data_IF_989419119961
#
_entry.id   IF_989419119961
#
_cell.length_a   1.000
_cell.length_b   1.000
_cell.length_c   1.000
_cell.angle_alpha   90.00
_cell.angle_beta   90.00
_cell.angle_gamma   90.00
#
_symmetry.space_group_name_H-M   'P 1'
#
loop_
_entity.id
_entity.type
_entity.pdbx_description
1 polymer ?
#
# COMPACT_ATOMS: atom_id res chain seq x y z
N UNK A 1 -2.32 -5.46 -11.57
CA UNK A 1 -1.79 -5.69 -10.30
C UNK A 1 -2.31 -4.93 -9.31
N UNK A 2 -3.26 -3.97 -9.06
CA UNK A 2 -4.41 -3.13 -8.21
C UNK A 2 -5.08 -4.29 -8.13
N UNK A 3 -6.10 -5.06 -8.62
CA UNK A 3 -6.89 -6.10 -8.45
C UNK A 3 -6.13 -7.11 -7.01
N UNK A 4 -5.13 -8.11 -7.71
CA UNK A 4 -4.29 -8.60 -6.64
C UNK A 4 -3.93 -7.88 -5.93
N UNK A 5 -3.55 -6.49 -5.42
CA UNK A 5 -3.13 -5.76 -4.47
C UNK A 5 -4.43 -5.68 -3.50
N UNK A 6 -5.50 -5.26 -3.91
CA UNK A 6 -6.88 -5.54 -3.50
C UNK A 6 -7.55 -7.17 -2.73
N UNK A 7 -7.41 -7.97 -3.70
CA UNK A 7 -7.73 -9.39 -2.49
C UNK A 7 -6.81 -9.48 -1.84
N UNK A 8 -5.39 -9.40 -1.76
CA UNK A 8 -4.29 -9.89 -0.88
C UNK A 8 -4.47 -8.97 0.16
N UNK A 9 -4.85 -7.87 0.21
CA UNK A 9 -4.87 -6.59 1.13
C UNK A 9 -6.31 -6.74 2.08
N UNK A 10 -7.41 -7.15 1.44
CA UNK A 10 -8.43 -7.79 1.85
C UNK A 10 -8.91 -8.79 2.95
N UNK A 11 -8.28 -10.06 2.01
CA UNK A 11 -8.81 -11.59 2.25
C UNK A 11 -7.14 -12.05 3.10
N UNK A 12 -5.96 -11.35 2.52
CA UNK A 12 -5.17 -12.39 2.77
C UNK A 12 -4.52 -11.35 4.35
N UNK A 13 -4.15 -10.59 4.35
CA UNK A 13 -3.42 -9.40 4.99
C UNK A 13 -4.84 -9.06 6.14
N UNK A 14 -6.17 -8.91 5.89
CA UNK A 14 -6.95 -8.48 6.64
C UNK A 14 -7.43 -9.77 7.19
N UNK A 15 -7.36 -10.97 6.84
CA UNK A 15 -7.54 -12.14 6.89
C UNK A 15 -6.38 -13.08 7.78
N UNK A 16 -6.41 -14.42 7.34
CA UNK A 16 -5.14 -15.27 7.97
C UNK A 16 -3.81 -14.61 8.25
N UNK A 17 -3.31 -13.58 7.37
CA UNK A 17 -2.20 -13.18 7.74
C UNK A 17 -2.27 -11.41 8.50
N UNK A 18 -3.42 -11.39 9.04
CA UNK A 18 -3.52 -10.55 10.17
C UNK A 18 -2.31 -9.97 10.96
N UNK A 19 -1.72 -11.72 11.51
CA UNK A 19 -0.70 -11.56 12.39
C UNK A 19 0.52 -10.71 11.58
N UNK A 20 1.04 -10.58 10.68
CA UNK A 20 2.27 -9.88 9.79
C UNK A 20 1.19 -8.10 9.84
N UNK A 21 0.04 -7.99 9.35
CA UNK A 21 -0.11 -6.66 9.16
C UNK A 21 -0.89 -5.95 10.29
N UNK A 22 -1.13 -6.55 11.46
CA UNK A 22 -1.63 -5.95 12.40
C UNK A 22 -0.66 -4.93 13.02
N UNK A 23 1.01 -4.82 13.03
CA UNK A 23 1.76 -4.06 13.19
C UNK A 23 1.94 -2.92 12.48
N UNK A 24 1.04 -3.12 11.19
CA UNK A 24 0.69 -1.20 10.55
C UNK A 24 -0.26 -0.70 10.72
N UNK A 25 -1.33 -1.87 11.26
CA UNK A 25 -2.74 -0.87 11.86
C UNK A 25 -2.30 -0.22 13.04
N UNK A 26 -1.53 -0.59 13.82
CA UNK A 26 -1.37 -0.36 15.70
C UNK A 26 0.00 0.44 15.76
N UNK A 27 0.04 1.69 15.99
CA UNK A 27 1.58 2.35 16.23
C UNK A 27 2.08 1.74 16.98
N UNK A 28 3.31 1.93 16.95
CA UNK A 28 4.63 1.22 17.32
C UNK A 28 5.60 1.74 16.72
N UNK A 29 6.38 2.10 17.95
CA UNK A 29 8.09 3.15 18.27
C UNK A 29 9.11 2.64 17.03
N UNK A 30 8.98 1.33 16.30
CA UNK A 30 10.16 0.51 15.32
C UNK A 30 10.28 1.32 14.08
N UNK A 31 11.22 1.19 13.16
CA UNK A 31 11.40 1.10 12.08
C UNK A 31 11.26 0.23 11.01
N UNK A 32 10.75 -0.65 11.39
CA UNK A 32 10.47 -1.84 10.93
C UNK A 32 9.27 -2.68 11.33
N UNK A 33 8.76 -3.21 10.25
CA UNK A 33 7.15 -3.57 10.82
C UNK A 33 7.00 -5.29 10.45
N UNK A 34 6.13 -5.81 10.98
CA UNK A 34 5.77 -7.70 10.43
C UNK A 34 5.59 -7.74 9.31
N UNK A 35 4.69 -6.23 8.61
CA UNK A 35 4.02 -5.94 7.34
C UNK A 35 4.82 -5.80 6.21
N UNK A 36 6.48 -5.48 6.79
CA UNK A 36 7.65 -5.17 5.78
C UNK A 36 7.82 -6.58 5.09
N UNK A 37 7.59 -8.06 5.91
CA UNK A 37 7.80 -9.05 5.27
C UNK A 37 6.65 -8.96 3.73
N UNK A 38 5.88 -8.62 3.59
CA UNK A 38 4.63 -8.47 2.53
C UNK A 38 5.30 -7.92 1.49
N UNK A 39 6.23 -6.68 1.16
CA UNK A 39 7.66 -6.59 0.58
C UNK A 39 8.36 -7.45 0.01
N UNK A 40 9.06 -8.25 1.18
CA UNK A 40 10.21 -8.95 0.58
C UNK A 40 9.10 -10.60 -0.25
N UNK A 41 8.13 -10.71 0.29
CA UNK A 41 7.04 -11.81 -0.05
C UNK A 41 7.06 -11.64 -1.73
N UNK A 42 6.74 -10.09 -2.10
CA UNK A 42 6.60 -9.80 -3.56
C UNK A 42 7.68 -9.47 -4.28
N UNK A 43 9.02 -9.46 -3.70
CA UNK A 43 10.05 -8.88 -4.62
C UNK A 43 10.80 -9.92 -4.39
N UNK A 44 11.00 -11.37 -4.20
CA UNK A 44 11.21 -12.57 -4.53
C UNK A 44 10.63 -13.43 -5.76
N UNK A 45 9.89 -13.58 -5.95
CA UNK A 45 8.85 -14.12 -7.07
C UNK A 45 9.19 -12.70 -8.48
N UNK A 46 9.36 -11.14 -8.04
CA UNK A 46 9.26 -10.52 -9.25
C UNK A 46 11.21 -10.18 -9.36
N UNK A 47 12.13 -10.90 -8.82
CA UNK A 47 13.26 -11.03 -9.06
C UNK A 47 13.22 -12.14 -9.55
N UNK A 48 12.61 -13.42 -9.61
CA UNK A 48 12.57 -14.36 -10.02
C UNK A 48 12.60 -14.32 -11.43
N UNK A 49 11.20 -13.62 -11.57
CA UNK A 49 10.78 -13.29 -13.17
C UNK A 49 11.40 -12.38 -14.05
N UNK A 50 12.11 -11.83 -13.19
CA UNK A 50 13.45 -11.11 -14.19
C UNK A 50 14.28 -11.72 -14.16
N UNK A 51 15.32 -12.61 -13.44
CA UNK A 51 16.56 -12.95 -13.59
C UNK A 51 16.18 -14.34 -14.33
N UNK A 52 15.04 -14.76 -15.07
CA UNK A 52 14.59 -16.26 -15.66
C UNK A 52 14.46 -15.23 -16.84
N UNK A 53 13.39 -14.03 -17.47
CA UNK A 53 13.04 -13.35 -18.33
C UNK A 53 13.85 -12.94 -19.42
N UNK A 54 14.94 -12.48 -18.26
CA UNK A 54 16.56 -11.57 -19.15
C UNK A 54 17.08 -12.68 -20.18
N UNK A 55 17.07 -14.33 -19.65
CA UNK A 55 17.88 -15.25 -19.98
C UNK A 55 16.98 -15.56 -21.18
N UNK A 56 16.02 -15.27 -21.75
CA UNK A 56 15.06 -16.12 -22.68
C UNK A 56 14.10 -15.30 -23.33
N UNK A 57 14.22 -13.92 -22.63
CA UNK A 57 13.63 -12.73 -23.27
C UNK A 57 11.81 -12.93 -23.31
N UNK A 58 11.06 -13.88 -22.06
CA UNK A 58 10.11 -14.37 -21.94
C UNK A 58 9.31 -13.30 -21.26
N UNK A 59 8.14 -14.03 -21.68
CA UNK A 59 7.20 -13.28 -20.97
C UNK A 59 7.23 -12.79 -19.88
N UNK A 60 8.14 -13.27 -18.76
CA UNK A 60 8.09 -13.67 -17.49
C UNK A 60 9.06 -12.24 -17.20
N UNK A 61 9.62 -11.48 -17.87
CA UNK A 61 10.81 -10.47 -17.99
C UNK A 61 9.27 -8.82 -17.50
N UNK A 62 8.47 -8.43 -18.74
CA UNK A 62 7.89 -7.48 -18.43
C UNK A 62 6.66 -8.09 -16.90
N UNK A 63 6.39 -9.06 -16.65
CA UNK A 63 5.43 -8.95 -15.50
C UNK A 63 6.55 -9.28 -14.63
N UNK A 64 7.56 -9.55 -14.24
CA UNK A 64 8.44 -9.15 -13.69
C UNK A 64 9.00 -7.57 -13.18
N UNK A 65 9.32 -6.65 -14.29
CA UNK A 65 9.32 -5.54 -14.27
C UNK A 65 7.90 -5.02 -13.91
N UNK A 66 6.35 -5.33 -14.03
CA UNK A 66 5.74 -4.30 -14.02
C UNK A 66 5.30 -4.67 -12.08
N UNK A 67 5.77 -5.99 -11.61
CA UNK A 67 5.37 -6.18 -10.26
C UNK A 67 6.76 -5.51 -9.61
N UNK A 68 8.18 -5.40 -9.77
CA UNK A 68 8.61 -4.34 -9.39
C UNK A 68 8.35 -2.89 -9.60
N UNK A 69 7.43 -2.24 -10.62
CA UNK A 69 7.36 -0.85 -11.02
C UNK A 69 6.14 -0.50 -9.68
N UNK A 70 5.10 -1.56 -9.81
CA UNK A 70 3.86 -1.48 -9.31
C UNK A 70 4.70 -1.97 -7.31
N UNK A 71 5.03 -2.40 -6.97
CA UNK A 71 5.71 -2.24 -5.41
C UNK A 71 6.17 -1.21 -5.43
N UNK A 72 7.30 -0.43 -5.91
CA UNK A 72 7.87 0.93 -6.06
C UNK A 72 6.92 1.64 -5.25
N UNK A 73 6.04 2.07 -6.38
CA UNK A 73 4.90 2.98 -6.78
C UNK A 73 4.45 2.74 -5.18
N UNK A 74 3.87 1.82 -5.10
CA UNK A 74 3.34 1.38 -3.50
C UNK A 74 3.75 1.57 -2.10
N UNK A 75 5.03 1.07 -1.81
CA UNK A 75 6.07 1.54 -0.97
C UNK A 75 6.21 3.01 -1.23
N UNK A 76 6.22 3.91 -1.72
CA UNK A 76 6.34 5.05 -1.90
C UNK A 76 5.04 5.75 -1.37
N UNK A 77 3.95 5.52 -1.98
CA UNK A 77 2.98 6.13 -1.68
C UNK A 77 2.55 5.81 -0.13
N UNK A 78 2.44 4.34 0.54
CA UNK A 78 2.11 3.83 1.34
C UNK A 78 2.64 4.16 2.66
N UNK A 79 4.08 3.89 2.30
CA UNK A 79 5.37 4.14 3.37
C UNK A 79 5.94 5.31 3.49
N UNK A 80 5.80 5.87 2.61
CA UNK A 80 6.18 7.65 2.61
C UNK A 80 6.07 8.38 2.47
N UNK A 81 4.76 8.44 1.68
CA UNK A 81 3.31 9.30 2.11
C UNK A 81 2.43 9.43 2.96
N UNK A 82 1.73 8.26 2.59
CA UNK A 82 0.93 7.45 4.31
C UNK A 82 1.65 8.09 5.70
N UNK A 83 2.45 6.93 5.25
CA UNK A 83 2.70 6.57 6.92
C UNK A 83 4.03 7.38 7.12
N UNK A 84 4.39 8.05 6.57
CA UNK A 84 5.97 9.32 6.83
C UNK A 84 6.75 8.52 7.24
N UNK A 85 6.92 7.59 6.90
CA UNK A 85 7.81 6.18 7.31
C UNK A 85 9.77 7.36 7.28
N UNK A 86 9.39 8.69 6.33
CA UNK A 86 10.79 9.27 5.59
C UNK A 86 10.07 10.28 5.56
N UNK A 87 11.10 11.28 6.26
CA UNK A 87 10.56 12.67 6.60
C UNK A 87 10.61 13.50 5.09
N UNK A 88 9.73 13.28 3.98
CA UNK A 88 9.41 14.35 3.07
C UNK A 88 9.01 16.15 3.74
N UNK A 89 9.49 16.34 2.66
CA UNK A 89 8.99 18.25 3.24
C UNK A 89 7.85 18.62 2.62
N UNK A 90 6.72 17.60 2.56
CA UNK A 90 5.58 18.25 1.69
C UNK A 90 4.73 16.67 0.89
N UNK A 91 3.48 16.82 0.83
CA UNK A 91 2.64 15.88 -0.24
C UNK A 91 2.50 16.63 -1.37
N UNK A 92 2.72 15.84 -2.45
CA UNK A 92 2.14 16.99 -4.03
C UNK A 92 0.70 17.29 -3.34
N UNK A 93 0.22 18.54 -3.81
CA UNK A 93 -1.32 19.17 -3.99
C UNK A 93 -2.40 18.42 -5.23
N UNK A 94 -2.03 16.70 -5.60
CA UNK A 94 -3.00 16.98 -6.59
C UNK A 94 -4.43 16.08 -6.02
N UNK A 95 -5.50 16.30 -6.69
CA UNK A 95 -6.85 15.75 -5.80
C UNK A 95 -6.69 14.68 -5.88
N UNK A 96 -6.23 13.63 -6.68
CA UNK A 96 -6.11 11.97 -6.77
C UNK A 96 -5.45 12.04 -5.71
N UNK A 97 -4.31 12.53 -5.59
CA UNK A 97 -3.81 11.54 -4.62
C UNK A 97 -3.95 12.03 -2.83
N UNK A 98 -4.43 13.37 -3.21
CA UNK A 98 -5.40 13.48 -1.74
C UNK A 98 -5.99 12.43 -1.55
N UNK A 99 -7.39 12.12 -2.08
CA UNK A 99 -8.28 11.21 -2.30
C UNK A 99 -7.91 9.82 -2.07
N UNK A 100 -7.08 9.33 -2.29
CA UNK A 100 -6.24 7.81 -2.05
C UNK A 100 -5.56 8.18 -0.75
N UNK A 101 -4.83 9.23 -0.67
CA UNK A 101 -4.45 9.48 1.03
C UNK A 101 -5.48 8.99 2.10
N UNK A 102 -7.16 10.10 1.90
CA UNK A 102 -8.14 9.95 2.65
C UNK A 102 -8.51 9.00 2.88
N UNK A 103 -8.77 7.69 1.86
CA UNK A 103 -9.28 6.76 1.47
C UNK A 103 -8.65 5.84 2.66
N UNK A 104 -6.89 5.58 2.46
CA UNK A 104 -5.69 4.89 3.18
C UNK A 104 -6.38 5.33 4.47
N UNK A 105 -6.50 6.76 5.17
CA UNK A 105 -6.65 6.86 6.45
C UNK A 105 -8.01 6.40 7.45
N UNK A 106 -8.90 6.34 6.36
CA UNK A 106 -10.63 5.50 6.76
C UNK A 106 -10.19 4.55 6.61
N UNK A 107 -9.66 4.02 6.08
CA UNK A 107 -9.32 2.42 5.73
C UNK A 107 -8.73 2.00 7.69
N UNK A 108 -7.56 2.42 8.01
CA UNK A 108 -6.65 1.97 9.11
C UNK A 108 -7.80 2.68 10.12
N UNK A 109 -8.69 3.18 10.54
CA UNK A 109 -9.64 3.59 11.48
C UNK A 109 -10.07 2.64 11.99
N UNK A 110 -10.26 1.48 11.16
CA UNK A 110 -11.07 0.09 11.00
C UNK A 110 -10.10 -0.82 11.43
N UNK A 111 -9.75 -1.90 12.14
CA UNK A 111 -8.44 -3.00 12.46
C UNK A 111 -9.64 -4.17 12.07
N UNK A 112 -10.34 -4.34 11.14
CA UNK A 112 -10.47 -5.48 10.50
C UNK A 112 -11.51 -5.49 9.33
N UNK A 113 -11.46 -6.36 8.61
CA UNK A 113 -11.97 -6.56 7.32
C UNK A 113 -13.52 -5.85 7.07
N UNK A 114 -14.12 -6.15 8.47
CA UNK A 114 -15.79 -5.64 9.05
C UNK A 114 -16.03 -3.89 8.86
N UNK A 115 -16.39 -3.37 8.16
CA UNK A 115 -16.59 -1.76 8.01
C UNK A 115 -15.33 -1.59 7.86
N UNK A 116 -14.27 -2.41 7.53
CA UNK A 116 -13.21 -1.52 6.66
C UNK A 116 -13.83 -0.78 5.36
N UNK A 117 -13.39 0.04 5.07
CA UNK A 117 -13.88 1.04 3.87
C UNK A 117 -12.35 1.24 2.85
N UNK A 118 -12.43 0.74 1.66
CA UNK A 118 -11.34 1.21 0.48
C UNK A 118 -10.22 0.23 0.76
N UNK A 119 -9.75 -1.04 0.66
CA UNK A 119 -8.73 -1.73 0.56
C UNK A 119 -7.65 -1.59 -0.63
N UNK A 120 -8.06 -0.64 -2.06
CA UNK A 120 -7.22 -0.50 -2.60
C UNK A 120 -6.79 0.39 -2.16
N UNK A 121 -5.31 0.37 -3.58
CA UNK A 121 -4.22 1.08 -2.90
C UNK A 121 -3.75 2.39 -3.52
N UNK A 122 -4.35 2.32 -5.21
CA UNK A 122 -4.22 3.13 -5.76
C UNK A 122 -5.91 3.41 -6.74
N UNK A 123 -6.26 2.76 -5.93
CA UNK A 123 -7.57 3.16 -6.44
C UNK A 123 -8.59 3.32 -4.74
N UNK A 124 -9.57 4.52 -5.11
CA UNK A 124 -10.42 5.28 -4.22
C UNK A 124 -11.49 5.11 -4.51
N UNK A 125 -12.94 4.15 -3.62
CA UNK A 125 -14.54 4.72 -4.01
C UNK A 125 -14.61 5.92 -4.22
N UNK A 126 -15.83 6.38 -4.68
CA UNK A 126 -16.38 7.72 -4.54
C UNK A 126 -17.02 7.96 -3.34
N UNK A 127 -17.82 7.03 -2.70
CA UNK A 127 -18.05 7.59 -1.63
C UNK A 127 -17.58 6.92 -0.47
N UNK A 128 -16.76 7.55 0.65
CA UNK A 128 -16.00 7.29 2.01
C UNK A 128 -16.88 7.91 2.96
N UNK A 129 -17.76 7.01 3.18
CA UNK A 129 -18.88 7.66 4.51
C UNK A 129 -18.34 7.62 5.89
N UNK A 130 -18.33 8.67 6.25
CA UNK A 130 -17.21 8.92 7.85
C UNK A 130 -16.30 9.71 7.59
N UNK A 131 -15.96 10.18 6.42
CA UNK A 131 -14.85 11.47 6.29
C UNK A 131 -14.80 12.65 6.47
N UNK A 132 -15.59 13.47 7.45
CA UNK A 132 -15.59 14.62 7.81
C UNK A 132 -14.58 15.29 7.85
N UNK A 133 -13.31 14.42 8.44
CA UNK A 133 -12.09 15.17 9.10
C UNK A 133 -11.46 15.56 7.62
N UNK A 134 -11.54 17.17 6.65
CA UNK A 134 -10.49 17.42 5.84
C UNK A 134 -9.36 17.17 6.43
N UNK A 135 -8.20 16.40 5.25
CA UNK A 135 -6.77 16.43 5.94
C UNK A 135 -6.17 17.52 6.15
N UNK A 136 -5.72 17.20 7.64
CA UNK A 136 -4.89 18.44 8.34
C UNK A 136 -4.19 19.36 7.70
N UNK A 137 -4.61 20.25 7.52
CA UNK A 137 -3.87 21.70 6.92
C UNK A 137 -1.92 21.76 6.95
N UNK A 138 -2.36 21.10 8.34
CA UNK A 138 -0.63 20.59 8.05
C UNK A 138 0.28 19.97 7.61
N UNK A 139 -0.22 19.03 6.76
CA UNK A 139 0.00 18.60 5.49
C UNK A 139 1.44 19.60 4.59
N UNK A 140 0.74 21.11 4.92
CA UNK A 140 1.11 22.20 4.07
C UNK A 140 2.08 23.10 4.71
N UNK A 141 2.84 22.99 5.45
CA UNK A 141 3.92 24.10 6.59
C UNK A 141 5.25 22.91 6.43
#
# INVERSE_FOLDING_TARGET
>A
MEGVAYFTHRYLMHGPLWFLHRSHHVPHDGRLEWNDLFGLFFALPSIALIHYGVRDGSWMLPVGLGMTGYGLIYFLFHDVVVHRRVRLRGVPPWRYLRRIIKAHLVHHRTHGREGAQSFGFLYAPGDLTGGESEPDRRIHR
#
